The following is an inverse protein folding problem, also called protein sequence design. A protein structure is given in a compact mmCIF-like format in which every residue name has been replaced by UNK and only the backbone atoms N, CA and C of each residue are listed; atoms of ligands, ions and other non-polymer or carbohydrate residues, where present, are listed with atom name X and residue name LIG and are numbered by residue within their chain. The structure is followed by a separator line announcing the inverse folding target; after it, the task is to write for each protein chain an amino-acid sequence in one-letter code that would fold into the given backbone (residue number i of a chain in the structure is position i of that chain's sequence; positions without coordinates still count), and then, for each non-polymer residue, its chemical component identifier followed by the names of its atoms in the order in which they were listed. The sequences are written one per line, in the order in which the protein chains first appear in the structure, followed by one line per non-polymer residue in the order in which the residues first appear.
data_IF_601676191346
#
_entry.id   IF_601676191346
#
_cell.length_a   1.000
_cell.length_b   1.000
_cell.length_c   1.000
_cell.angle_alpha   90.00
_cell.angle_beta   90.00
_cell.angle_gamma   90.00
#
_symmetry.space_group_name_H-M   'P 1'
#
loop_
_entity.id
_entity.type
_entity.pdbx_description
1 polymer ?
#
# COMPACT_ATOMS: atom_id res chain seq x y z
N UNK A 1 -3.65 0.93 -20.43
CA UNK A 1 -3.26 1.99 -20.86
C UNK A 1 -4.28 3.34 -19.64
N UNK A 2 -5.61 3.48 -20.25
CA UNK A 2 -6.83 4.09 -19.35
C UNK A 2 -6.73 4.29 -17.99
N UNK A 3 -6.28 2.93 -17.31
CA UNK A 3 -6.62 3.17 -15.43
C UNK A 3 -5.60 3.91 -15.04
N UNK A 4 -4.33 3.38 -16.09
CA UNK A 4 -3.22 4.32 -15.27
C UNK A 4 -3.10 5.68 -15.83
N UNK A 5 -3.71 6.56 -16.73
CA UNK A 5 -3.29 7.57 -17.00
C UNK A 5 -5.02 7.99 -16.11
N UNK A 6 -5.92 7.42 -15.35
CA UNK A 6 -7.12 7.82 -14.49
C UNK A 6 -6.13 8.04 -13.10
N UNK A 7 -5.62 7.12 -13.11
CA UNK A 7 -4.73 7.08 -11.57
C UNK A 7 -3.79 8.33 -11.78
N UNK A 8 -2.75 8.81 -12.97
CA UNK A 8 -1.99 9.95 -13.02
C UNK A 8 -2.89 10.87 -12.96
N UNK A 9 -4.01 11.35 -13.84
CA UNK A 9 -4.90 12.17 -14.00
C UNK A 9 -5.58 11.97 -12.47
N UNK A 10 -6.37 11.25 -11.83
CA UNK A 10 -7.12 12.01 -10.23
C UNK A 10 -6.14 12.23 -9.34
N UNK A 11 -4.55 12.34 -9.64
CA UNK A 11 -3.18 12.19 -8.73
C UNK A 11 -2.70 14.17 -8.83
N UNK A 12 -2.69 14.49 -10.25
CA UNK A 12 -2.49 15.79 -10.96
C UNK A 12 -3.24 16.77 -10.57
N UNK A 13 -4.55 16.20 -10.60
CA UNK A 13 -5.72 17.20 -11.20
C UNK A 13 -6.66 17.52 -9.18
N UNK A 14 -6.60 18.19 -8.53
CA UNK A 14 -7.25 18.60 -7.27
C UNK A 14 -7.96 18.79 -7.06
N UNK A 15 -8.37 19.51 -8.55
CA UNK A 15 -10.05 19.89 -8.35
C UNK A 15 -11.12 18.99 -9.50
N UNK A 16 -10.54 18.01 -10.47
CA UNK A 16 -11.40 17.19 -10.42
C UNK A 16 -12.80 16.45 -9.74
N UNK A 17 -13.88 16.56 -10.23
CA UNK A 17 -15.06 16.43 -9.93
C UNK A 17 -15.40 14.30 -9.86
N UNK A 18 -14.48 13.89 -9.09
CA UNK A 18 -14.15 12.64 -9.09
C UNK A 18 -15.42 11.88 -7.69
N UNK A 19 -15.54 10.87 -8.42
CA UNK A 19 -16.61 9.96 -7.39
C UNK A 19 -16.07 9.63 -5.88
N UNK A 20 -14.83 9.80 -5.77
CA UNK A 20 -14.12 10.23 -4.63
C UNK A 20 -14.08 11.00 -3.92
N UNK A 21 -14.19 10.86 -2.74
CA UNK A 21 -14.26 12.06 -1.42
C UNK A 21 -13.02 13.10 -1.81
N UNK A 22 -13.17 14.17 -1.63
CA UNK A 22 -11.83 15.12 -2.04
C UNK A 22 -10.74 14.93 -0.99
N UNK A 23 -10.77 14.36 0.37
CA UNK A 23 -10.28 14.62 1.47
C UNK A 23 -9.17 13.06 1.61
N UNK A 24 -9.68 11.87 0.77
CA UNK A 24 -9.50 11.32 0.48
C UNK A 24 -7.54 11.02 -0.71
N UNK A 25 -8.30 12.02 -1.49
CA UNK A 25 -7.17 12.33 -3.11
C UNK A 25 -6.13 13.37 -2.35
N UNK A 26 -6.04 14.27 -1.48
CA UNK A 26 -5.93 14.95 -1.09
C UNK A 26 -4.40 13.96 0.02
N UNK A 27 -4.59 13.02 0.77
CA UNK A 27 -3.81 12.10 1.58
C UNK A 27 -3.09 11.39 0.97
N UNK A 28 -3.31 10.85 -0.22
CA UNK A 28 -2.54 9.98 -1.61
C UNK A 28 -1.77 11.08 -1.99
N UNK A 29 -1.95 12.00 -2.51
CA UNK A 29 -1.35 13.90 -3.45
C UNK A 29 0.14 13.79 -2.37
N UNK A 30 -0.25 13.88 -0.91
CA UNK A 30 0.17 14.51 -0.05
C UNK A 30 1.36 13.08 0.07
N UNK A 31 1.48 11.74 0.48
CA UNK A 31 1.97 10.74 0.44
C UNK A 31 2.97 10.97 -0.13
N UNK A 32 2.45 10.62 -1.88
CA UNK A 32 3.04 10.48 -3.27
C UNK A 32 3.63 11.68 -3.80
N UNK A 33 3.45 12.99 -3.32
CA UNK A 33 4.64 14.46 -3.28
C UNK A 33 5.44 14.49 -2.27
N UNK A 34 5.65 13.63 -1.07
CA UNK A 34 6.92 13.38 -0.34
C UNK A 34 7.87 13.26 -1.18
N UNK A 35 9.09 14.28 -1.22
CA UNK A 35 10.11 13.86 -1.74
C UNK A 35 10.97 12.62 -1.86
N UNK A 36 10.51 12.48 -0.16
CA UNK A 36 11.21 10.77 -0.21
C UNK A 36 10.54 9.20 -0.95
N UNK A 37 9.71 9.82 -1.69
CA UNK A 37 8.75 8.71 -2.47
C UNK A 37 9.04 8.72 -3.64
N UNK A 38 9.89 9.27 -4.23
CA UNK A 38 10.14 9.04 -5.91
C UNK A 38 9.54 7.45 -6.36
N UNK A 39 10.24 6.56 -5.87
CA UNK A 39 9.74 5.64 -6.03
C UNK A 39 8.74 4.37 -6.52
N UNK A 40 7.48 5.33 -5.76
CA UNK A 40 6.26 5.13 -5.88
C UNK A 40 5.39 5.26 -7.17
N UNK A 41 5.95 6.58 -7.57
CA UNK A 41 5.49 7.07 -9.23
C UNK A 41 6.40 6.20 -10.13
N UNK A 42 7.18 5.66 -9.99
CA UNK A 42 7.98 5.11 -11.08
C UNK A 42 7.65 3.60 -11.10
N UNK A 43 7.42 3.36 -10.15
CA UNK A 43 6.40 1.66 -10.21
C UNK A 43 5.62 1.94 -10.87
N UNK A 44 4.71 2.90 -10.76
CA UNK A 44 3.22 2.84 -11.61
C UNK A 44 3.40 2.83 -12.72
N UNK A 45 4.29 3.33 -13.11
CA UNK A 45 5.15 3.61 -14.45
C UNK A 45 5.68 2.37 -15.03
N UNK A 46 5.95 1.10 -14.46
CA UNK A 46 6.59 -0.29 -14.38
C UNK A 46 4.85 -0.76 -14.79
N UNK A 47 4.08 -0.62 -14.58
CA UNK A 47 2.39 -1.32 -13.75
C UNK A 47 2.57 -2.07 -12.80
N UNK A 48 3.72 -1.59 -11.63
CA UNK A 48 3.50 -2.03 -10.43
C UNK A 48 2.31 -0.86 -9.86
N UNK A 49 1.23 -1.63 -9.02
CA UNK A 49 0.16 -0.40 -8.24
C UNK A 49 0.45 -0.50 -7.13
N UNK A 50 0.73 0.14 -6.49
CA UNK A 50 0.35 0.18 -5.00
C UNK A 50 -0.51 0.68 -4.35
N UNK A 51 -0.66 -0.53 -3.17
CA UNK A 51 -1.89 -0.82 -2.49
C UNK A 51 -1.98 -0.17 -1.16
N UNK A 52 -0.97 -0.61 -0.57
CA UNK A 52 -0.67 0.15 1.08
C UNK A 52 0.67 0.25 1.14
N UNK A 53 1.46 0.96 1.63
CA UNK A 53 2.79 0.95 2.67
C UNK A 53 2.83 1.75 3.99
N UNK A 54 3.54 0.99 4.19
CA UNK A 54 4.26 1.42 5.91
C UNK A 54 5.55 1.30 5.62
N UNK A 55 6.46 2.54 6.13
CA UNK A 55 7.96 2.66 6.62
C UNK A 55 8.51 1.38 7.89
N UNK A 56 7.16 1.06 8.74
CA UNK A 56 8.12 0.68 9.74
C UNK A 56 8.68 1.80 10.54
N UNK A 57 9.75 1.87 11.96
CA UNK A 57 10.12 2.29 12.65
C UNK A 57 9.45 2.49 14.05
N UNK A 58 10.11 3.62 14.56
CA UNK A 58 9.24 3.76 16.04
C UNK A 58 8.47 5.47 15.89
N UNK A 59 6.96 5.40 16.47
CA UNK A 59 6.33 6.14 16.06
C UNK A 59 4.99 7.02 17.46
N UNK A 60 5.61 8.37 18.09
CA UNK A 60 4.25 8.47 18.91
C UNK A 60 3.27 9.04 18.60
N UNK A 61 2.14 8.99 18.85
CA UNK A 61 1.26 9.63 18.47
C UNK A 61 0.32 9.37 19.32
N UNK A 62 -0.51 10.84 19.81
CA UNK A 62 -1.76 11.43 20.43
C UNK A 62 -2.90 10.12 19.71
N UNK A 63 -3.54 9.50 20.71
CA UNK A 63 -4.87 8.15 20.48
C UNK A 63 -6.11 8.86 21.06
N UNK A 64 -5.90 9.60 22.39
CA UNK A 64 -6.96 10.42 22.55
C UNK A 64 -6.23 12.21 23.10
N UNK A 65 -7.64 12.71 22.73
CA UNK A 65 -7.14 14.19 23.11
C UNK A 65 -7.74 14.74 24.31
N UNK A 66 -6.82 15.75 24.98
CA UNK A 66 -7.60 16.30 25.94
C UNK A 66 -9.47 16.79 25.82
N UNK A 67 -10.45 16.52 26.86
CA UNK A 67 -11.29 16.97 26.61
C UNK A 67 -12.14 17.03 28.12
N UNK A 68 -13.52 17.58 28.22
CA UNK A 68 -14.03 16.94 29.63
C UNK A 68 -14.78 16.18 29.30
N UNK A 69 -14.95 15.59 30.59
CA UNK A 69 -15.61 14.20 30.97
C UNK A 69 -16.67 14.76 31.83
N UNK A 70 -17.51 13.58 31.63
CA UNK A 70 -19.27 13.99 32.77
C UNK A 70 -18.57 13.10 34.39
N UNK A 71 -18.11 12.50 34.45
CA UNK A 71 -17.59 12.10 35.87
C UNK A 71 -16.16 12.34 36.63
N UNK A 72 -16.33 12.52 37.35
CA UNK A 72 -14.95 13.02 38.50
C UNK A 72 -13.80 11.91 37.71
N UNK A 73 -12.65 12.85 37.47
CA UNK A 73 -12.08 13.77 37.63
C UNK A 73 -12.31 14.79 36.44
N UNK A 74 -13.76 14.69 35.22
CA UNK A 74 -14.34 15.55 34.89
C UNK A 74 -13.62 15.94 33.50
N UNK A 75 -12.11 16.00 33.46
CA UNK A 75 -11.17 15.83 33.03
C UNK A 75 -10.97 14.61 32.11
N UNK A 76 -10.81 14.39 30.82
CA UNK A 76 -10.22 13.17 30.26
C UNK A 76 -8.70 13.62 30.14
N UNK A 77 -7.59 13.16 30.29
CA UNK A 77 -6.55 13.73 29.59
C UNK A 77 -6.30 12.83 28.82
N UNK A 78 -5.36 13.56 27.80
CA UNK A 78 -4.65 13.34 26.18
C UNK A 78 -4.09 11.19 26.60
N UNK A 79 -4.20 10.88 25.99
CA UNK A 79 -2.99 9.25 25.70
C UNK A 79 -2.60 9.52 24.62
N UNK A 80 -0.90 9.55 24.87
CA UNK A 80 0.16 9.18 23.70
C UNK A 80 0.26 7.83 23.82
N UNK A 81 0.22 7.11 22.88
CA UNK A 81 0.95 6.15 22.23
C UNK A 81 2.23 6.15 21.18
N UNK A 82 3.17 5.28 21.88
CA UNK A 82 4.49 5.25 21.50
C UNK A 82 4.58 3.43 20.66
N UNK A 83 4.50 3.35 19.09
CA UNK A 83 4.35 1.81 18.24
C UNK A 83 5.67 1.93 17.55
N UNK A 84 6.06 0.94 17.86
CA UNK A 84 7.03 0.20 16.65
C UNK A 84 6.28 -1.06 15.92
N UNK A 85 6.71 -0.24 14.58
CA UNK A 85 5.76 -1.05 13.29
C UNK A 85 6.54 -1.84 12.62
N UNK A 86 6.63 -2.76 11.65
CA UNK A 86 7.34 -3.69 10.53
C UNK A 86 6.82 -2.77 9.62
N UNK A 87 8.36 -2.41 8.75
CA UNK A 87 7.98 -2.11 7.22
C UNK A 87 6.85 -3.48 6.44
N UNK A 88 6.01 -2.67 5.78
CA UNK A 88 5.32 -3.87 4.49
C UNK A 88 4.84 -2.82 3.77
N UNK A 89 4.79 -3.21 2.55
CA UNK A 89 4.32 -2.77 0.78
C UNK A 89 3.68 -3.96 0.64
N UNK A 90 2.00 -3.30 0.25
CA UNK A 90 1.28 -4.54 -0.66
C UNK A 90 1.20 -3.50 -2.16
N UNK A 91 1.52 -4.23 -2.69
CA UNK A 91 1.07 -4.18 -4.38
C UNK A 91 0.44 -4.64 -5.43
N UNK A 92 -0.32 -4.50 -6.23
CA UNK A 92 -0.41 -5.39 -7.75
C UNK A 92 0.26 -5.32 -8.66
N UNK A 93 -0.16 -6.76 -9.22
CA UNK A 93 1.20 -6.95 -10.81
C UNK A 93 -0.49 -7.33 -11.46
N UNK A 94 -0.65 -6.37 -12.37
CA UNK A 94 -1.59 -7.03 -13.72
C UNK A 94 -1.03 -7.66 -14.80
N UNK A 95 -1.63 -8.84 -15.31
CA UNK A 95 -0.90 -9.77 -16.22
C UNK A 95 0.19 -10.52 -15.93
N UNK A 96 0.44 -10.72 -14.85
CA UNK A 96 1.82 -11.65 -13.65
C UNK A 96 2.03 -12.74 -14.67
N UNK A 97 1.52 -13.09 -15.56
CA UNK A 97 2.25 -14.46 -16.59
C UNK A 97 3.30 -13.67 -17.49
N UNK A 98 3.65 -12.41 -18.15
CA UNK A 98 4.87 -11.50 -18.46
C UNK A 98 6.14 -11.90 -18.03
N UNK A 99 6.69 -12.25 -18.88
CA UNK A 99 8.03 -12.30 -18.73
C UNK A 99 8.66 -11.84 -18.02
N UNK A 100 8.68 -10.54 -17.74
CA UNK A 100 9.74 -9.19 -17.01
C UNK A 100 9.00 -9.40 -15.73
N UNK A 101 7.54 -9.63 -15.71
CA UNK A 101 6.15 -9.73 -14.25
C UNK A 101 6.95 -10.92 -13.78
N UNK A 102 7.03 -12.11 -14.20
CA UNK A 102 7.76 -13.74 -13.74
C UNK A 102 9.27 -13.43 -12.82
N UNK A 103 9.85 -12.48 -13.62
CA UNK A 103 11.47 -12.29 -13.65
C UNK A 103 11.66 -11.42 -12.62
N UNK A 104 10.52 -9.96 -12.27
CA UNK A 104 10.25 -9.43 -11.45
C UNK A 104 10.45 -9.87 -10.16
N UNK A 105 9.17 -10.96 -9.46
CA UNK A 105 8.87 -11.88 -8.66
C UNK A 105 9.75 -13.06 -8.07
N UNK A 106 10.51 -13.70 -9.14
CA UNK A 106 11.90 -14.42 -8.74
C UNK A 106 12.76 -13.25 -8.38
N UNK A 107 13.19 -12.24 -8.63
CA UNK A 107 13.83 -11.27 -8.00
C UNK A 107 13.70 -10.59 -6.88
N UNK A 108 12.50 -10.52 -6.48
CA UNK A 108 11.93 -10.29 -5.19
C UNK A 108 12.35 -11.23 -4.12
N UNK A 109 12.02 -12.61 -4.52
CA UNK A 109 12.74 -13.59 -3.56
C UNK A 109 13.76 -14.04 -3.48
N UNK A 110 15.02 -14.17 -4.35
CA UNK A 110 15.99 -13.59 -4.60
C UNK A 110 16.81 -12.70 -4.29
N UNK A 111 16.61 -11.31 -3.83
CA UNK A 111 17.45 -10.60 -3.46
C UNK A 111 16.78 -10.37 -2.06
N UNK A 112 15.98 -10.69 -1.87
CA UNK A 112 15.21 -10.26 -0.30
C UNK A 112 14.85 -11.27 0.73
N UNK A 113 16.44 -11.73 0.60
CA UNK A 113 16.64 -12.41 2.16
C UNK A 113 16.44 -11.46 3.21
N UNK A 114 16.37 -10.62 3.30
CA UNK A 114 16.31 -9.76 4.36
C UNK A 114 14.89 -9.54 4.63
N UNK A 115 13.79 -10.08 3.93
CA UNK A 115 12.51 -9.16 3.67
C UNK A 115 11.90 -10.32 3.13
N UNK A 116 10.47 -10.42 3.96
CA UNK A 116 9.02 -11.28 3.88
C UNK A 116 8.14 -11.40 2.89
N UNK A 117 8.08 -12.53 1.95
CA UNK A 117 7.46 -11.91 0.62
C UNK A 117 5.83 -13.34 0.53
N UNK A 118 4.57 -12.56 0.36
CA UNK A 118 3.70 -13.11 0.11
C UNK A 118 3.12 -12.66 -1.15
N UNK A 119 2.36 -14.01 -2.22
CA UNK A 119 2.49 -13.65 -3.25
C UNK A 119 0.36 -14.03 -3.47
N UNK A 120 -0.62 -13.60 -4.20
CA UNK A 120 -1.80 -13.92 -4.07
C UNK A 120 -2.12 -14.05 -5.15
N UNK A 121 -2.01 -15.06 -6.49
CA UNK A 121 -2.72 -14.81 -7.87
C UNK A 121 -4.08 -15.06 -7.73
N UNK A 122 -4.74 -13.82 -8.48
CA UNK A 122 -6.17 -13.80 -8.71
C UNK A 122 -6.19 -13.62 -10.21
N UNK A 123 -6.92 -15.08 -10.62
CA UNK A 123 -7.41 -15.26 -11.80
C UNK A 123 -9.41 -15.14 -11.99
N UNK A 124 -10.10 -13.77 -12.17
CA UNK A 124 -11.44 -13.64 -12.12
C UNK A 124 -12.66 -14.80 -13.03
N UNK A 125 -11.62 -15.36 -14.21
CA UNK A 125 -11.97 -15.99 -15.18
C UNK A 125 -12.44 -17.13 -14.46
N UNK A 126 -11.54 -17.87 -13.94
CA UNK A 126 -11.65 -19.63 -12.90
C UNK A 126 -12.20 -18.97 -11.22
N UNK A 127 -12.39 -18.15 -10.91
CA UNK A 127 -12.56 -17.27 -9.61
C UNK A 127 -11.51 -18.34 -8.58
N UNK A 128 -10.33 -18.87 -9.28
CA UNK A 128 -9.29 -19.11 -8.98
C UNK A 128 -8.58 -18.17 -8.08
N UNK A 129 -8.10 -18.38 -6.30
CA UNK A 129 -6.84 -17.81 -5.72
C UNK A 129 -6.18 -18.38 -5.53
N UNK A 130 -4.93 -18.34 -5.59
CA UNK A 130 -3.16 -19.40 -5.73
C UNK A 130 -2.86 -18.75 -4.93
N UNK A 131 -2.44 -18.64 -3.62
CA UNK A 131 -1.55 -18.01 -2.67
C UNK A 131 -0.55 -19.13 -2.77
N UNK A 132 1.07 -18.35 -2.85
CA UNK A 132 2.39 -19.08 -3.10
C UNK A 132 3.34 -18.15 -2.25
N UNK A 133 3.95 -18.79 -1.45
CA UNK A 133 4.84 -18.15 -0.55
C UNK A 133 6.37 -18.59 -1.39
N UNK A 134 7.01 -17.15 -1.40
CA UNK A 134 8.16 -17.26 -1.45
C UNK A 134 8.70 -17.53 -0.15
N UNK A 135 10.33 -18.38 -0.27
CA UNK A 135 10.75 -19.39 0.89
C UNK A 135 12.14 -18.71 1.65
N UNK A 136 12.36 -16.70 0.92
CA UNK A 136 12.98 -16.81 1.39
C UNK A 136 12.23 -15.36 2.79
N UNK A 137 13.02 -15.84 4.11
CA UNK A 137 12.43 -15.41 5.20
C UNK A 137 11.04 -15.14 5.86
N UNK A 138 10.04 -15.55 5.45
CA UNK A 138 8.88 -15.45 6.24
C UNK A 138 9.08 -14.41 7.57
N UNK A 139 8.40 -13.53 7.13
CA UNK A 139 8.14 -12.45 8.31
C UNK A 139 7.93 -13.50 9.35
N UNK A 140 8.27 -13.35 10.86
CA UNK A 140 8.26 -14.30 12.06
C UNK A 140 6.71 -14.57 12.23
N UNK A 141 6.45 -15.51 12.15
CA UNK A 141 5.41 -16.93 11.66
C UNK A 141 4.49 -17.40 13.42
N UNK A 142 3.73 -17.00 13.11
CA UNK A 142 2.97 -17.20 14.34
C UNK A 142 2.02 -16.38 14.32
N UNK A 143 0.48 -17.04 15.50
CA UNK A 143 -0.66 -16.78 16.05
C UNK A 143 -0.30 -15.47 17.39
N UNK A 144 0.78 -15.54 17.60
CA UNK A 144 1.61 -14.68 18.68
C UNK A 144 2.44 -13.40 18.27
N UNK A 145 2.76 -13.34 16.83
CA UNK A 145 3.76 -12.83 16.60
C UNK A 145 3.03 -11.41 15.95
N UNK A 146 4.04 -10.22 16.82
CA UNK A 146 3.54 -8.81 16.88
C UNK A 146 3.60 -7.98 14.82
N UNK A 147 2.57 -7.40 14.65
CA UNK A 147 2.92 -6.65 13.71
C UNK A 147 3.01 -4.93 14.29
N UNK A 148 2.67 -4.64 15.36
CA UNK A 148 3.20 -3.53 15.95
C UNK A 148 3.29 -4.07 17.67
N UNK A 149 4.25 -3.00 18.20
CA UNK A 149 4.17 -3.37 19.40
C UNK A 149 4.72 -1.80 20.37
N UNK A 150 3.91 -1.78 21.35
CA UNK A 150 4.70 0.13 21.75
C UNK A 150 3.99 -0.26 23.38
N UNK A 151 4.16 0.60 23.58
CA UNK A 151 3.59 1.33 24.87
C UNK A 151 2.14 2.47 24.95
N UNK A 152 1.29 2.66 25.67
CA UNK A 152 0.31 4.06 26.13
C UNK A 152 0.38 4.60 27.29
N UNK A 153 0.02 5.43 27.34
CA UNK A 153 0.44 6.36 28.83
C UNK A 153 -0.23 8.00 28.57
N UNK A 154 -0.72 8.38 29.64
CA UNK A 154 -1.06 9.97 29.71
C UNK A 154 -0.09 10.64 29.75
N UNK A 155 0.84 10.74 30.04
CA UNK A 155 2.18 11.26 29.94
C UNK A 155 3.32 10.60 29.33
N UNK A 156 3.68 11.14 27.76
CA UNK A 156 4.45 10.74 26.89
C UNK A 156 5.56 10.75 27.22
N UNK A 157 6.22 11.32 28.14
CA UNK A 157 7.35 11.42 28.53
C UNK A 157 7.79 9.59 29.42
N UNK A 158 7.06 9.39 29.61
CA UNK A 158 7.04 7.77 30.47
C UNK A 158 7.17 6.44 29.67
N UNK A 159 6.48 7.10 28.03
CA UNK A 159 6.64 5.92 27.13
C UNK A 159 7.93 4.90 26.94
N UNK A 160 8.73 5.75 27.14
CA UNK A 160 10.53 4.90 26.84
C UNK A 160 10.77 3.82 28.14
N UNK A 161 9.84 3.89 29.90
CA UNK A 161 10.26 3.35 30.31
C UNK A 161 8.83 2.30 31.00
N UNK A 162 8.08 2.32 29.68
CA UNK A 162 6.88 0.78 29.96
C UNK A 162 7.15 0.31 29.31
N UNK A 163 6.39 -0.76 29.47
CA UNK A 163 6.96 -2.14 28.88
C UNK A 163 5.42 -2.56 27.50
N UNK A 164 6.55 -2.83 26.42
CA UNK A 164 5.90 -3.13 24.95
C UNK A 164 4.74 -3.73 25.27
N UNK A 165 3.29 -3.49 24.63
CA UNK A 165 2.36 -4.47 24.71
C UNK A 165 2.01 -4.68 23.63
N UNK A 166 1.40 -5.70 22.73
CA UNK A 166 0.92 -5.96 21.54
C UNK A 166 -0.47 -4.80 21.68
N UNK A 167 -0.21 -3.86 20.36
CA UNK A 167 -0.92 -2.90 19.70
C UNK A 167 -1.85 -3.78 18.37
N UNK A 168 -0.98 -4.04 17.45
CA UNK A 168 -1.55 -5.14 16.41
C UNK A 168 -1.16 -6.16 16.03
N UNK A 169 -1.87 -7.38 16.22
CA UNK A 169 -1.33 -8.68 15.44
C UNK A 169 -0.87 -8.62 14.15
N UNK A 170 0.45 -9.56 13.71
CA UNK A 170 0.61 -9.81 12.14
C UNK A 170 -1.07 -10.33 11.65
N UNK A 171 -0.79 -9.94 10.56
CA UNK A 171 -1.96 -10.22 9.73
C UNK A 171 -1.63 -11.84 9.39
N UNK A 172 -2.76 -12.46 9.20
CA UNK A 172 -2.64 -14.31 9.33
C UNK A 172 -2.00 -14.38 7.84
N UNK A 173 -1.57 -15.50 7.50
CA UNK A 173 -0.86 -15.86 6.19
C UNK A 173 -1.13 -15.31 4.88
N UNK A 174 -2.56 -14.89 4.34
CA UNK A 174 -3.37 -14.61 3.62
C UNK A 174 -3.23 -13.09 3.54
N UNK A 175 -2.66 -12.61 2.24
CA UNK A 175 -2.78 -11.22 2.13
C UNK A 175 -4.50 -11.05 1.32
N UNK A 176 -4.74 -9.93 1.79
CA UNK A 176 -5.94 -9.71 1.89
C UNK A 176 -6.05 -9.40 -0.08
N UNK A 177 -7.80 -10.00 0.47
CA UNK A 177 -8.14 -9.70 -0.81
C UNK A 177 -8.38 -8.48 -1.57
N UNK A 178 -8.56 -8.26 -2.87
CA UNK A 178 -8.18 -6.63 -3.48
C UNK A 178 -9.29 -5.58 -2.74
N UNK A 179 -10.41 -6.02 -2.47
CA UNK A 179 -11.77 -5.36 -1.60
C UNK A 179 -11.22 -4.85 -0.31
N UNK A 180 -10.63 -5.52 0.33
CA UNK A 180 -9.84 -5.12 1.27
C UNK A 180 -9.56 -3.72 1.40
N UNK A 181 -8.88 -3.33 0.33
CA UNK A 181 -8.28 -2.16 -0.24
C UNK A 181 -9.16 -1.21 -0.20
N UNK A 182 -10.65 -1.33 -0.94
CA UNK A 182 -11.24 -0.40 -1.77
C UNK A 182 -12.40 -0.57 0.00
N UNK A 183 -12.87 0.28 0.02
CA UNK A 183 -13.36 1.06 1.02
C UNK A 183 -14.96 1.08 0.77
N UNK A 184 -16.04 0.13 0.73
CA UNK A 184 -17.18 0.51 0.29
C UNK A 184 -17.18 0.44 -0.95
N UNK A 185 -16.70 0.45 -1.78
CA UNK A 185 -16.55 -0.36 -3.44
C UNK A 185 -16.74 -1.72 -3.68
N UNK A 186 -17.98 -2.03 -4.26
CA UNK A 186 -17.57 -3.39 -5.18
C UNK A 186 -16.53 -3.31 -6.12
N UNK A 187 -15.97 -4.01 -5.95
CA UNK A 187 -14.53 -4.17 -7.21
C UNK A 187 -14.82 -4.72 -8.59
N UNK A 188 -16.38 -5.24 -8.43
CA UNK A 188 -17.34 -5.58 -10.00
C UNK A 188 -16.64 -4.01 -10.69
N UNK A 189 -16.72 -2.47 -9.78
CA UNK A 189 -16.92 -1.20 -10.64
C UNK A 189 -15.20 -1.18 -10.70
N UNK A 190 -13.85 -1.88 -10.93
CA UNK A 190 -12.91 -1.81 -11.53
C UNK A 190 -12.51 -2.24 -11.94
N UNK A 191 -12.65 -1.73 -13.59
CA UNK A 191 -12.55 -2.84 -14.19
C UNK A 191 -11.23 -3.85 -14.55
N UNK A 192 -10.26 -3.25 -14.78
CA UNK A 192 -8.70 -3.54 -14.56
C UNK A 192 -8.70 -5.11 -14.18
N UNK A 193 -9.46 -5.02 -12.61
CA UNK A 193 -8.79 -5.85 -11.65
C UNK A 193 -9.99 -7.13 -11.97
N UNK A 194 -10.86 -7.17 -12.18
CA UNK A 194 -12.22 -7.21 -12.62
C UNK A 194 -12.08 -8.49 -13.70
N UNK A 195 -10.81 -7.84 -14.68
CA UNK A 195 -11.27 -8.52 -16.28
C UNK A 195 -9.81 -8.94 -16.71
N UNK A 196 -8.71 -8.68 -15.55
CA UNK A 196 -7.41 -9.46 -15.82
C UNK A 196 -6.45 -9.98 -14.78
N UNK A 197 -6.05 -10.91 -14.96
CA UNK A 197 -4.74 -11.54 -13.92
C UNK A 197 -4.19 -10.99 -13.46
N UNK A 198 -4.11 -11.26 -12.33
CA UNK A 198 -3.53 -9.95 -10.95
C UNK A 198 -2.73 -11.14 -10.16
N UNK A 199 -1.93 -10.38 -9.71
CA UNK A 199 -0.83 -11.07 -8.50
C UNK A 199 -0.81 -9.88 -7.42
N UNK A 200 -1.71 -10.15 -6.15
CA UNK A 200 -1.44 -8.85 -5.36
C UNK A 200 -0.06 -9.51 -4.35
N UNK A 201 1.19 -9.28 -4.23
CA UNK A 201 2.46 -9.16 -3.58
C UNK A 201 2.48 -8.24 -2.47
N UNK A 202 2.67 -8.61 -1.46
CA UNK A 202 3.48 -8.27 0.09
C UNK A 202 4.89 -8.31 0.02
N UNK A 203 5.72 -7.25 0.34
CA UNK A 203 6.92 -7.24 0.70
C UNK A 203 6.80 -6.38 2.74
N UNK A 204 7.31 -7.60 3.48
CA UNK A 204 8.05 -7.35 4.21
C UNK A 204 9.03 -7.14 5.24
N UNK A 205 9.46 -5.95 5.94
CA UNK A 205 10.57 -5.93 7.10
C UNK A 205 10.50 -7.03 7.92
N UNK A 206 12.15 -7.57 8.38
CA UNK A 206 12.07 -8.51 9.15
C UNK A 206 12.40 -7.73 10.64
N UNK A 207 12.50 -6.89 10.32
CA UNK A 207 12.87 -5.80 11.97
C UNK A 207 11.55 -4.76 12.38
N UNK A 208 11.77 -3.65 13.41
CA UNK A 208 11.09 -2.79 13.31
C UNK A 208 11.81 -1.52 12.72
N UNK A 209 12.56 -1.47 12.14
CA UNK A 209 13.34 -0.52 11.70
C UNK A 209 12.98 0.66 10.79
N UNK A 210 13.04 1.79 9.97
CA UNK A 210 12.76 2.45 9.10
C UNK A 210 13.27 1.53 7.87
N UNK A 211 12.02 1.17 7.17
CA UNK A 211 12.47 0.69 5.77
C UNK A 211 12.17 1.01 4.36
N UNK A 212 12.63 1.51 3.14
CA UNK A 212 12.31 2.21 2.22
C UNK A 212 11.89 0.91 1.19
N UNK A 213 10.38 0.38 1.63
CA UNK A 213 10.38 -1.05 0.72
C UNK A 213 10.27 -0.73 -0.66
N UNK A 214 9.82 0.38 -1.12
CA UNK A 214 9.41 1.07 -2.51
C UNK A 214 10.30 1.32 -3.10
N UNK A 215 11.61 1.49 -2.72
CA UNK A 215 12.92 1.64 -2.99
C UNK A 215 13.50 0.33 -3.63
N UNK A 216 13.66 -0.75 -2.81
CA UNK A 216 13.61 -1.93 -2.81
C UNK A 216 12.89 -2.83 -4.10
N UNK A 217 11.56 -2.83 -4.13
CA UNK A 217 10.68 -3.06 -4.80
C UNK A 217 10.90 -2.56 -6.43
N UNK A 218 11.40 -1.10 -6.59
CA UNK A 218 11.78 -0.18 -7.66
C UNK A 218 13.10 -1.20 -8.20
N UNK A 219 13.98 -0.83 -7.83
CA UNK A 219 15.59 -1.95 -7.75
C UNK A 219 15.13 -3.24 -8.93
N UNK A 220 14.44 -4.14 -7.83
CA UNK A 220 13.91 -5.17 -7.92
C UNK A 220 13.24 -5.39 -9.87
N UNK A 221 12.11 -4.04 -9.84
CA UNK A 221 11.44 -3.91 -11.75
C UNK A 221 12.32 -3.68 -12.20
N UNK A 222 13.53 -2.56 -12.09
CA UNK A 222 14.51 -2.40 -12.90
C UNK A 222 15.55 -3.47 -13.47
N UNK A 223 15.67 -3.95 -12.26
CA UNK A 223 16.42 -5.25 -13.07
C UNK A 223 15.76 -6.40 -13.58
N UNK A 224 14.29 -6.70 -13.39
CA UNK A 224 14.20 -7.66 -14.38
C UNK A 224 13.72 -6.76 -15.43
N UNK A 225 13.81 -6.08 -15.79
CA UNK A 225 13.79 -5.28 -17.06
C UNK A 225 12.34 -4.95 -17.53
N UNK A 226 11.50 -4.43 -16.73
CA UNK A 226 10.41 -3.67 -16.65
C UNK A 226 11.04 -2.20 -16.90
N UNK A 227 11.12 -2.25 -18.17
CA UNK A 227 10.71 -0.87 -18.79
C UNK A 227 9.57 0.01 -18.45
N UNK A 228 9.96 1.47 -19.27
CA UNK A 228 9.04 2.33 -18.91
C UNK A 228 7.95 2.05 -20.18
N UNK A 229 7.23 0.80 -20.13
CA UNK A 229 6.28 0.57 -20.88
C UNK A 229 4.88 1.55 -21.31
N UNK A 230 5.27 2.44 -20.48
CA UNK A 230 4.01 3.51 -20.09
C UNK A 230 4.62 5.04 -20.65
N UNK A 231 4.98 4.83 -22.08
CA UNK A 231 4.38 6.56 -22.35
C UNK A 231 3.28 6.95 -21.83
N UNK A 232 3.68 7.95 -21.00
CA UNK A 232 3.07 8.96 -20.03
C UNK A 232 1.92 9.63 -20.86
N UNK A 233 2.23 9.79 -22.34
CA UNK A 233 1.32 10.73 -23.24
C UNK A 233 0.34 9.38 -23.37
N UNK A 234 0.50 8.65 -24.38
CA UNK A 234 0.06 7.27 -24.54
C UNK A 234 -1.20 6.82 -22.94
N UNK A 235 -0.72 6.47 -22.15
CA UNK A 235 -1.87 6.54 -20.99
C UNK A 235 -2.71 7.54 -20.79
N UNK A 236 -2.26 8.91 -20.93
CA UNK A 236 -3.20 10.17 -20.37
C UNK A 236 -4.01 9.89 -22.02
N UNK A 237 -3.94 9.77 -22.94
CA UNK A 237 -4.41 9.84 -24.49
C UNK A 237 -5.37 8.68 -23.77
N UNK A 238 -5.36 7.61 -23.58
CA UNK A 238 -6.31 6.72 -23.54
C UNK A 238 -7.16 6.50 -21.98
N UNK A 239 -6.77 7.43 -21.33
CA UNK A 239 -7.48 7.60 -19.90
C UNK A 239 -8.28 8.93 -20.28
N UNK A 240 -7.97 10.21 -21.07
CA UNK A 240 -8.99 11.21 -21.59
C UNK A 240 -10.05 10.35 -22.79
N UNK A 241 -9.50 9.95 -23.62
CA UNK A 241 -10.82 8.96 -24.05
C UNK A 241 -11.35 8.18 -23.88
N UNK A 242 -11.29 7.81 -22.47
CA UNK A 242 -12.28 6.61 -21.43
C UNK A 242 -13.04 7.83 -20.48
N UNK A 243 -12.13 8.89 -20.11
CA UNK A 243 -13.45 9.93 -19.46
C UNK A 243 -14.61 10.60 -20.42
N UNK A 244 -14.08 10.34 -21.77
CA UNK A 244 -15.14 11.02 -23.24
C UNK A 244 -15.83 10.60 -23.17
N UNK A 245 -15.47 9.10 -23.09
CA UNK A 245 -16.38 7.71 -23.68
C UNK A 245 -17.27 7.65 -22.23
N UNK A 246 -17.18 7.74 -20.82
CA UNK A 246 -17.65 8.00 -19.83
C UNK A 246 -19.23 9.36 -19.75
N UNK A 247 -19.06 10.37 -20.66
CA UNK A 247 -19.12 11.89 -20.61
C UNK A 247 -18.58 12.43 -19.45
N UNK A 248 -17.26 12.33 -19.10
CA UNK A 248 -16.68 13.35 -18.05
C UNK A 248 -15.87 14.14 -18.63
N UNK A 249 -15.32 15.12 -18.47
CA UNK A 249 -14.78 16.25 -18.34
C UNK A 249 -13.12 16.00 -18.54
N UNK A 250 -12.66 16.36 -20.02
CA UNK A 250 -11.53 15.98 -20.05
C UNK A 250 -10.07 16.86 -19.75
N UNK A 251 -10.73 17.77 -19.43
CA UNK A 251 -10.11 18.97 -19.90
C UNK A 251 -10.22 19.57 -18.66
N UNK A 252 -9.10 20.04 -17.37
CA UNK A 252 -9.04 20.81 -16.31
C UNK A 252 -7.39 21.55 -16.15
N UNK A 253 -7.47 22.48 -16.93
CA UNK A 253 -6.30 23.27 -16.72
C UNK A 253 -5.28 23.42 -15.94
#
# INVERSE_FOLDING_TARGET
MALYGLITIAHQNASMHIPFRTKYIRSIQERWNEPKRFALQNLVERGIIPLYIQDGGVSTEEIASWGWSTTFPYIKLPISRQAKKRAYFDFVVPHPQRKEALDFVRLLTRKGHEFGFSVTRIDPFTSTVRGGFGKSNPPYKGKRFPFSVGAESRLEILLPFLPDKLLVQAHEERIHQLQYYFKGLDTRHIPLLHHSLTSIIRVEAGNWGYVELDVFVYGCAQDAGMQNEWDTNRAWEAANRELERCGLPTELI
#
